data_IF_182327286598
#
_entry.id   IF_182327286598
#
_cell.length_a   1.000
_cell.length_b   1.000
_cell.length_c   1.000
_cell.angle_alpha   90.00
_cell.angle_beta   90.00
_cell.angle_gamma   90.00
#
_symmetry.space_group_name_H-M   'P 1'
#
loop_
_entity.id
_entity.type
_entity.pdbx_description
1 polymer ?
#
# COMPACT_ATOMS: atom_id res chain seq x y z
N UNK A 1 11.17 -11.97 -13.77
CA UNK A 1 9.82 -10.73 -13.35
C UNK A 1 9.50 -11.46 -14.39
N UNK A 2 7.67 -10.79 -14.36
CA UNK A 2 6.60 -10.41 -15.14
C UNK A 2 6.29 -8.65 -15.36
N UNK A 3 6.10 -8.87 -16.19
CA UNK A 3 4.88 -7.58 -17.04
C UNK A 3 3.67 -7.75 -17.27
N UNK A 4 2.85 -7.53 -16.86
CA UNK A 4 1.32 -7.40 -16.79
C UNK A 4 0.43 -6.24 -17.20
N UNK A 5 -0.08 -6.08 -17.89
CA UNK A 5 -1.13 -4.49 -18.04
C UNK A 5 -2.61 -5.50 -18.56
N UNK A 6 -3.54 -5.20 -17.37
CA UNK A 6 -4.64 -5.78 -17.56
C UNK A 6 -5.79 -3.99 -17.58
N UNK A 7 -6.61 -4.57 -18.30
CA UNK A 7 -7.93 -3.53 -18.94
C UNK A 7 -8.82 -3.47 -17.06
N UNK A 8 -9.03 -1.74 -17.10
CA UNK A 8 -9.52 -1.40 -15.63
C UNK A 8 -10.83 -2.13 -15.67
N UNK A 9 -12.15 -2.67 -16.00
CA UNK A 9 -13.34 -3.04 -15.46
C UNK A 9 -13.01 -4.55 -15.22
N UNK A 10 -12.76 -5.05 -15.46
CA UNK A 10 -12.63 -7.06 -15.54
C UNK A 10 -11.33 -7.56 -14.56
N UNK A 11 -10.29 -6.63 -14.91
CA UNK A 11 -9.18 -6.71 -14.84
C UNK A 11 -8.54 -7.91 -16.12
N UNK A 12 -9.12 -7.93 -17.09
CA UNK A 12 -8.58 -8.83 -17.98
C UNK A 12 -7.34 -8.29 -18.60
N UNK A 13 -6.15 -9.87 -18.66
CA UNK A 13 -4.82 -9.58 -19.14
C UNK A 13 -4.85 -9.11 -20.62
N UNK A 14 -4.13 -7.66 -21.00
CA UNK A 14 -4.29 -7.37 -22.14
C UNK A 14 -2.63 -7.88 -22.76
N UNK A 15 -1.77 -8.02 -21.87
CA UNK A 15 -0.03 -7.72 -22.48
C UNK A 15 0.58 -8.39 -21.12
N UNK A 16 0.95 -9.79 -21.43
CA UNK A 16 1.89 -10.58 -20.76
C UNK A 16 3.07 -10.60 -21.14
N UNK A 17 4.13 -10.05 -20.46
CA UNK A 17 5.30 -10.11 -20.82
C UNK A 17 6.47 -10.81 -20.17
N UNK A 18 7.14 -12.15 -20.25
CA UNK A 18 8.14 -12.27 -19.25
C UNK A 18 9.66 -11.59 -19.10
N UNK A 19 10.10 -11.30 -18.39
CA UNK A 19 11.50 -10.95 -18.25
C UNK A 19 12.46 -10.90 -17.76
N UNK A 20 13.79 -10.64 -17.81
CA UNK A 20 15.22 -11.40 -16.84
C UNK A 20 15.23 -11.04 -15.56
N UNK A 21 15.43 -11.61 -14.96
CA UNK A 21 15.69 -11.37 -13.17
C UNK A 21 15.86 -10.64 -12.29
N UNK A 22 17.09 -9.68 -13.74
CA UNK A 22 18.14 -8.60 -13.62
C UNK A 22 17.58 -7.46 -13.64
N UNK A 23 16.35 -7.36 -14.19
CA UNK A 23 15.57 -6.24 -14.66
C UNK A 23 15.27 -5.64 -14.08
N UNK A 24 15.34 -3.91 -14.07
CA UNK A 24 14.94 -2.89 -13.08
C UNK A 24 13.14 -2.55 -13.63
N UNK A 25 12.13 -2.53 -12.71
CA UNK A 25 11.18 -2.40 -12.43
C UNK A 25 10.83 -1.17 -13.58
N UNK A 26 11.32 0.42 -13.37
CA UNK A 26 11.64 1.41 -14.17
C UNK A 26 11.91 1.34 -15.46
N UNK A 27 13.21 0.27 -15.67
CA UNK A 27 13.45 0.02 -17.41
C UNK A 27 12.77 -0.52 -18.13
N UNK A 28 11.86 -1.41 -17.75
CA UNK A 28 11.13 -2.49 -18.27
C UNK A 28 9.77 -1.75 -18.49
N UNK A 29 9.32 -0.80 -17.60
CA UNK A 29 8.28 -0.40 -17.73
C UNK A 29 8.55 0.72 -18.75
N UNK A 30 9.47 1.26 -19.42
CA UNK A 30 9.74 2.35 -20.13
C UNK A 30 9.84 1.52 -21.82
N UNK A 31 10.62 0.33 -21.50
CA UNK A 31 10.26 -0.47 -23.13
C UNK A 31 9.04 -1.13 -23.07
N UNK A 32 8.36 -1.74 -22.09
CA UNK A 32 7.11 -1.87 -22.10
C UNK A 32 5.71 -1.03 -23.27
N UNK A 33 6.19 0.25 -22.48
CA UNK A 33 5.37 1.42 -22.68
C UNK A 33 6.18 1.83 -24.71
N UNK A 34 7.42 1.94 -24.70
CA UNK A 34 7.71 1.91 -25.98
C UNK A 34 7.26 1.24 -26.92
N UNK A 35 7.75 -0.07 -26.89
CA UNK A 35 7.25 -1.33 -27.39
C UNK A 35 5.93 -1.61 -27.89
N UNK A 36 4.91 -1.34 -27.17
CA UNK A 36 3.52 -1.86 -26.85
C UNK A 36 2.43 -1.16 -26.94
N UNK A 37 2.25 0.31 -26.51
CA UNK A 37 1.60 1.23 -26.58
C UNK A 37 1.27 1.44 -27.50
N UNK A 38 1.88 1.71 -28.94
CA UNK A 38 1.90 2.53 -29.66
C UNK A 38 0.14 1.35 -30.53
N UNK A 39 0.56 -0.06 -30.28
CA UNK A 39 -0.54 -0.85 -30.38
C UNK A 39 -1.49 -0.85 -29.69
N UNK A 40 -1.53 -1.03 -28.21
CA UNK A 40 -2.64 -0.91 -27.28
C UNK A 40 -3.71 0.71 -27.50
N UNK A 41 -3.04 1.85 -27.70
CA UNK A 41 -3.80 2.82 -28.44
C UNK A 41 -4.52 2.72 -29.70
N UNK A 42 -4.21 2.16 -30.59
CA UNK A 42 -5.12 1.37 -31.76
C UNK A 42 -6.32 0.49 -31.35
N UNK A 43 -5.71 -0.38 -30.97
CA UNK A 43 -6.80 -1.57 -30.49
C UNK A 43 -7.78 -1.28 -29.69
N UNK A 44 -7.27 -0.51 -28.56
CA UNK A 44 -8.06 -0.32 -27.15
C UNK A 44 -8.85 1.10 -26.95
N UNK A 45 -7.78 1.90 -27.30
CA UNK A 45 -8.23 3.73 -26.89
C UNK A 45 -8.30 3.89 -25.99
N UNK A 46 -7.03 3.61 -24.89
CA UNK A 46 -6.96 3.51 -23.31
C UNK A 46 -7.14 5.19 -23.24
N UNK A 47 -8.22 5.82 -22.15
CA UNK A 47 -8.27 7.17 -21.77
C UNK A 47 -6.74 7.59 -21.00
N UNK A 48 -6.70 6.31 -20.35
CA UNK A 48 -5.25 6.77 -19.30
C UNK A 48 -4.55 5.64 -18.72
N UNK A 49 -3.63 5.32 -18.74
CA UNK A 49 -2.40 4.69 -18.35
C UNK A 49 -2.17 4.46 -16.69
N UNK A 50 -2.58 3.51 -16.24
CA UNK A 50 -2.65 3.69 -14.26
C UNK A 50 -0.99 2.77 -13.70
N UNK A 51 -0.25 3.06 -13.21
CA UNK A 51 0.66 2.33 -12.55
C UNK A 51 1.27 2.68 -11.23
N UNK A 52 2.30 1.91 -10.88
CA UNK A 52 2.65 2.30 -9.48
C UNK A 52 3.58 3.24 -9.91
N UNK A 53 4.54 3.79 -8.34
CA UNK A 53 5.67 4.13 -8.58
C UNK A 53 6.62 3.88 -9.51
N UNK A 54 6.81 2.64 -9.77
CA UNK A 54 8.05 2.47 -10.62
C UNK A 54 7.93 3.04 -11.82
N UNK A 55 6.86 3.85 -12.15
CA UNK A 55 6.86 4.40 -13.56
C UNK A 55 6.97 5.55 -13.48
N UNK A 56 7.25 6.19 -12.14
CA UNK A 56 7.32 8.00 -11.99
C UNK A 56 9.34 7.94 -11.69
N UNK A 57 9.70 8.44 -13.00
CA UNK A 57 10.76 8.84 -13.22
C UNK A 57 10.61 9.59 -14.68
N UNK A 58 12.25 10.25 -14.74
CA UNK A 58 11.95 11.53 -15.71
C UNK A 58 12.20 10.47 -16.80
N UNK A 59 12.68 9.95 -17.11
CA UNK A 59 12.87 9.13 -18.47
C UNK A 59 11.33 8.21 -18.99
N UNK A 60 10.70 7.99 -18.06
CA UNK A 60 9.80 7.17 -18.02
C UNK A 60 8.59 7.98 -18.71
N UNK A 61 8.34 9.09 -17.68
CA UNK A 61 7.10 10.42 -17.80
C UNK A 61 7.82 10.77 -19.41
N UNK A 62 8.61 11.51 -19.85
CA UNK A 62 9.40 12.09 -21.10
C UNK A 62 8.80 10.81 -22.40
N UNK A 63 9.05 9.61 -21.98
CA UNK A 63 8.65 9.00 -22.93
C UNK A 63 6.95 9.01 -23.24
N UNK A 64 6.39 8.61 -22.04
CA UNK A 64 4.94 8.72 -22.18
C UNK A 64 4.37 10.21 -22.87
N UNK A 65 4.97 11.44 -22.16
CA UNK A 65 4.75 12.69 -23.18
C UNK A 65 4.61 12.33 -24.71
N UNK A 66 5.56 11.71 -25.10
CA UNK A 66 6.08 11.88 -26.21
C UNK A 66 4.75 11.17 -27.24
N UNK A 67 3.84 10.33 -26.47
CA UNK A 67 3.12 9.61 -26.69
C UNK A 67 1.68 9.97 -26.83
N UNK A 68 1.69 11.23 -26.05
CA UNK A 68 0.21 11.67 -26.17
C UNK A 68 -0.68 11.24 -25.46
N UNK A 69 -0.14 10.07 -24.29
CA UNK A 69 -1.26 9.14 -23.70
C UNK A 69 -1.14 9.66 -22.05
N UNK A 70 -1.95 9.86 -21.63
CA UNK A 70 -2.41 10.55 -20.22
C UNK A 70 -2.12 9.15 -19.30
N UNK A 71 -1.96 9.65 -18.24
CA UNK A 71 -1.48 8.74 -17.14
C UNK A 71 -1.60 9.17 -15.89
N UNK A 72 -1.87 8.06 -14.78
CA UNK A 72 -1.95 8.15 -13.19
C UNK A 72 -0.78 7.42 -12.39
N UNK A 73 -0.16 8.09 -11.66
CA UNK A 73 0.88 7.16 -11.03
C UNK A 73 1.10 7.95 -9.30
N UNK A 74 1.71 7.01 -8.53
CA UNK A 74 1.79 7.38 -7.55
C UNK A 74 3.34 8.04 -7.60
N UNK A 75 3.55 9.06 -6.61
CA UNK A 75 5.27 9.86 -6.65
C UNK A 75 5.81 9.13 -5.76
N UNK A 76 7.20 8.94 -5.75
CA UNK A 76 7.52 8.42 -4.79
C UNK A 76 7.73 8.96 -3.72
N UNK A 77 7.81 8.97 -2.65
CA UNK A 77 7.46 10.33 -1.23
C UNK A 77 9.40 9.81 -0.44
N UNK A 78 10.12 9.30 -1.54
CA UNK A 78 11.88 9.63 -1.37
C UNK A 78 11.89 10.59 -2.51
N UNK A 79 11.15 10.98 -3.23
CA UNK A 79 11.24 12.42 -4.13
C UNK A 79 11.67 14.01 -2.86
N UNK A 80 12.49 14.69 -2.92
CA UNK A 80 12.86 15.67 -2.25
C UNK A 80 11.30 16.56 -2.46
N UNK A 81 10.84 16.99 -3.29
CA UNK A 81 9.70 17.92 -4.14
C UNK A 81 8.28 17.17 -2.85
N UNK A 82 8.34 16.24 -3.06
CA UNK A 82 7.14 14.87 -2.78
C UNK A 82 7.29 15.47 -1.31
N UNK A 83 8.33 15.26 -0.44
CA UNK A 83 8.84 15.25 0.85
C UNK A 83 8.66 16.17 1.61
N UNK A 84 8.73 17.56 0.43
CA UNK A 84 8.05 19.27 0.91
C UNK A 84 6.88 19.21 1.12
N UNK A 85 6.10 18.79 -0.17
CA UNK A 85 4.71 18.89 0.01
C UNK A 85 3.99 17.68 1.02
N UNK A 86 4.59 16.36 1.22
CA UNK A 86 3.75 15.93 2.19
C UNK A 86 4.37 16.27 3.59
N UNK A 87 5.34 16.91 4.10
CA UNK A 87 5.59 17.82 5.26
C UNK A 87 4.50 19.02 5.69
N UNK A 88 4.07 19.53 4.77
CA UNK A 88 2.89 20.32 4.99
C UNK A 88 1.69 20.34 5.14
N UNK A 89 1.57 18.97 4.63
CA UNK A 89 0.61 17.91 4.69
C UNK A 89 -0.64 18.74 5.63
N UNK A 90 -1.55 19.31 6.08
CA UNK A 90 -2.95 19.57 6.78
C UNK A 90 -4.62 18.94 6.30
N UNK A 91 -4.08 17.56 6.67
CA UNK A 91 -5.86 17.50 6.20
C UNK A 91 -7.00 18.01 6.88
N UNK A 92 -6.99 18.40 7.32
CA UNK A 92 -8.26 19.38 8.21
C UNK A 92 -8.55 20.51 7.10
N UNK A 93 -7.57 21.00 6.09
CA UNK A 93 -7.75 21.99 5.14
C UNK A 93 -7.87 21.45 3.65
N UNK A 94 -7.95 20.47 3.88
CA UNK A 94 -7.66 19.51 2.36
C UNK A 94 -9.44 19.26 2.04
N UNK A 95 -9.52 19.37 0.31
CA UNK A 95 -11.42 19.52 -0.11
C UNK A 95 -11.58 17.74 0.65
N UNK A 96 -12.90 17.54 0.48
CA UNK A 96 -13.68 16.25 0.54
C UNK A 96 -13.20 15.50 -0.37
N UNK A 97 -13.25 13.95 -0.57
CA UNK A 97 -13.35 12.89 -1.76
C UNK A 97 -14.47 12.09 -1.03
N UNK A 98 -14.54 11.37 -1.22
CA UNK A 98 -15.64 9.75 -0.86
C UNK A 98 -15.01 8.84 0.10
N UNK A 99 -15.85 8.42 0.69
CA UNK A 99 -14.69 7.50 1.49
C UNK A 99 -14.17 8.00 3.12
N UNK A 100 -14.56 9.34 3.20
CA UNK A 100 -13.41 9.89 4.29
C UNK A 100 -12.16 10.39 3.72
N UNK A 101 -11.85 10.02 2.73
CA UNK A 101 -10.66 10.72 1.33
C UNK A 101 -10.15 11.82 1.55
N UNK A 102 -9.49 12.85 1.21
CA UNK A 102 -9.19 14.52 0.91
C UNK A 102 -8.44 14.28 0.51
N UNK A 103 -8.79 15.63 -0.30
CA UNK A 103 -6.92 15.88 -1.43
C UNK A 103 -6.63 17.29 -1.36
N UNK A 104 -5.84 17.76 -1.97
CA UNK A 104 -5.30 19.23 -2.08
C UNK A 104 -4.38 19.11 -3.77
N UNK A 105 -4.82 20.02 -4.59
CA UNK A 105 -4.02 20.17 -5.78
C UNK A 105 -2.32 21.37 -5.48
N UNK A 106 -1.99 20.13 -6.37
CA UNK A 106 -0.25 20.78 -6.54
C UNK A 106 -0.27 20.58 -7.64
N UNK A 107 0.14 21.94 -8.70
CA UNK A 107 0.76 22.02 -9.67
C UNK A 107 2.65 21.26 -9.49
N UNK A 108 3.05 20.94 -10.65
CA UNK A 108 4.51 20.39 -10.48
C UNK A 108 4.89 20.06 -12.28
N UNK A 109 6.21 20.41 -12.01
CA UNK A 109 6.99 19.95 -12.83
C UNK A 109 8.17 19.10 -12.93
N UNK A 110 8.15 17.84 -13.22
CA UNK A 110 9.37 16.84 -12.91
C UNK A 110 9.76 16.00 -14.23
N UNK A 111 11.32 16.18 -14.33
CA UNK A 111 11.89 15.78 -16.01
C UNK A 111 10.98 16.59 -17.13
N UNK A 112 10.72 17.98 -16.85
CA UNK A 112 10.42 18.59 -18.45
C UNK A 112 8.82 18.43 -18.79
N UNK A 113 8.26 17.35 -17.59
CA UNK A 113 6.89 17.12 -18.05
C UNK A 113 5.66 17.89 -16.75
N UNK A 114 4.92 18.97 -17.37
CA UNK A 114 3.88 19.50 -16.37
C UNK A 114 2.99 18.63 -16.04
N UNK A 115 2.75 18.61 -15.00
CA UNK A 115 1.89 17.26 -14.21
C UNK A 115 1.17 18.25 -13.29
N UNK A 116 0.40 17.45 -13.02
CA UNK A 116 -0.74 17.67 -11.46
C UNK A 116 -0.84 17.01 -10.38
N UNK A 117 -0.05 17.08 -9.42
CA UNK A 117 0.06 16.68 -8.30
C UNK A 117 -1.71 16.62 -7.32
N UNK A 118 -1.82 15.32 -6.82
CA UNK A 118 -3.32 14.95 -6.23
C UNK A 118 -2.61 14.78 -4.80
N UNK A 119 -2.23 15.45 -3.73
CA UNK A 119 -2.15 15.12 -2.32
C UNK A 119 -3.11 14.32 -1.89
N UNK A 120 -3.12 13.44 -1.56
CA UNK A 120 -4.38 12.88 -0.94
C UNK A 120 -4.05 12.40 0.49
N UNK A 121 -4.76 12.64 1.24
CA UNK A 121 -5.20 11.98 2.66
C UNK A 121 -6.12 10.84 2.68
N UNK A 122 -5.59 10.26 3.16
CA UNK A 122 -6.68 8.58 3.27
C UNK A 122 -7.15 7.89 4.81
N UNK A 123 -8.25 7.73 4.64
CA UNK A 123 -8.87 7.83 6.80
C UNK A 123 -8.90 6.17 6.65
N UNK A 124 -9.03 5.31 5.81
CA UNK A 124 -9.01 4.09 5.97
C UNK A 124 -7.46 3.59 5.49
N UNK A 125 -6.58 4.07 5.70
CA UNK A 125 -5.20 3.87 5.73
C UNK A 125 -5.14 4.41 7.29
N UNK A 126 -5.26 5.19 7.80
CA UNK A 126 -4.68 5.90 9.18
C UNK A 126 -4.66 4.82 10.44
N UNK A 127 -5.66 3.47 10.32
CA UNK A 127 -5.58 2.73 11.29
C UNK A 127 -4.23 1.96 11.27
N UNK A 128 -3.56 1.44 10.07
CA UNK A 128 -2.51 1.42 9.81
C UNK A 128 -0.87 2.03 9.94
N UNK A 129 -1.52 3.45 9.46
CA UNK A 129 -0.66 4.67 9.95
C UNK A 129 -0.39 4.72 11.27
N UNK A 130 -1.36 4.92 11.93
CA UNK A 130 -1.39 4.97 13.62
C UNK A 130 -0.10 3.46 14.01
N UNK A 131 -0.83 2.33 13.72
CA UNK A 131 -0.26 1.37 14.31
C UNK A 131 1.17 1.24 13.88
N UNK A 132 1.74 1.97 12.45
CA UNK A 132 3.15 1.66 12.56
C UNK A 132 3.75 3.20 12.83
N UNK A 133 3.59 4.04 13.27
CA UNK A 133 3.98 5.61 14.12
C UNK A 133 3.89 4.98 15.08
N UNK A 134 3.15 4.57 16.06
CA UNK A 134 3.17 3.84 17.43
C UNK A 134 4.30 3.66 18.17
N UNK A 135 4.74 2.35 16.65
CA UNK A 135 5.41 1.29 17.24
C UNK A 135 6.88 1.81 17.18
N UNK A 136 7.26 2.81 16.12
CA UNK A 136 8.69 3.59 15.75
C UNK A 136 8.86 4.31 17.34
N UNK A 137 7.40 5.30 17.44
CA UNK A 137 7.31 6.59 18.50
C UNK A 137 7.82 5.47 19.98
N UNK A 138 7.19 4.16 20.38
CA UNK A 138 7.40 3.80 21.55
C UNK A 138 8.66 3.57 21.43
N UNK A 139 9.63 2.87 20.48
CA UNK A 139 10.88 2.40 20.28
C UNK A 139 11.92 3.91 21.06
N UNK A 140 11.38 4.84 20.33
CA UNK A 140 12.49 5.95 19.97
C UNK A 140 12.24 6.71 21.79
N UNK A 141 11.10 6.78 21.87
CA UNK A 141 10.77 7.87 23.37
C UNK A 141 11.29 6.62 24.43
N UNK A 142 11.23 5.16 24.49
CA UNK A 142 12.24 4.27 25.31
C UNK A 142 13.79 4.34 25.48
N UNK A 143 14.24 4.50 23.93
CA UNK A 143 15.72 4.58 23.87
C UNK A 143 15.94 6.11 24.79
N UNK A 144 15.19 7.56 23.99
CA UNK A 144 15.32 8.64 25.11
C UNK A 144 14.73 8.95 26.56
N UNK A 145 14.02 8.06 27.12
CA UNK A 145 13.98 7.72 28.58
C UNK A 145 15.08 6.70 29.04
N UNK A 146 15.59 6.03 28.64
CA UNK A 146 16.62 5.22 28.96
C UNK A 146 18.29 6.44 28.97
N UNK A 147 17.97 7.16 28.03
CA UNK A 147 19.41 8.00 28.08
C UNK A 147 19.43 9.34 28.84
N UNK A 148 17.68 10.03 29.18
CA UNK A 148 17.39 10.46 29.80
C UNK A 148 18.18 10.04 31.68
N UNK A 149 17.48 8.52 31.81
CA UNK A 149 17.52 7.64 33.23
C UNK A 149 19.87 7.94 33.45
N UNK A 150 20.00 7.89 32.43
CA UNK A 150 21.56 7.29 31.99
C UNK A 150 22.41 9.08 32.99
N UNK A 151 21.52 9.97 32.04
CA UNK A 151 22.16 11.17 32.17
C UNK A 151 21.64 11.76 33.57
N UNK A 152 20.56 11.52 34.28
CA UNK A 152 20.17 11.96 35.73
C UNK A 152 20.94 10.84 36.49
N UNK A 153 21.65 10.18 36.40
CA UNK A 153 22.91 9.32 37.02
C UNK A 153 23.52 9.69 37.37
N UNK A 154 24.51 10.64 36.13
CA UNK A 154 25.66 11.31 36.00
C UNK A 154 26.09 12.04 37.00
N UNK A 155 27.08 11.99 37.63
CA UNK A 155 27.58 12.99 38.37
C UNK A 155 28.90 14.21 38.06
N UNK A 156 27.71 15.38 37.77
CA UNK A 156 28.80 16.97 37.61
C UNK A 156 30.00 17.35 38.21
N UNK A 157 30.68 17.59 38.41
CA UNK A 157 31.39 18.70 39.25
C UNK A 157 31.34 20.28 39.08
N UNK A 158 30.40 20.47 38.35
CA UNK A 158 29.53 22.05 38.55
C UNK A 158 28.92 22.30 37.52
N UNK A 159 27.70 22.67 38.00
CA UNK A 159 26.08 23.26 37.62
C UNK A 159 26.35 23.39 36.38
N UNK A 160 27.29 24.01 35.82
CA UNK A 160 27.49 24.64 34.60
C UNK A 160 27.48 23.48 33.71
N UNK A 161 28.47 22.45 33.46
CA UNK A 161 28.86 20.97 32.68
C UNK A 161 27.13 20.23 32.55
N UNK A 162 26.20 20.57 34.15
CA UNK A 162 25.34 19.58 34.03
C UNK A 162 24.28 20.35 33.37
N UNK A 163 24.16 21.57 32.83
CA UNK A 163 23.20 22.49 32.35
C UNK A 163 23.68 22.49 30.75
N UNK A 164 24.66 22.04 30.41
CA UNK A 164 25.57 22.12 28.82
C UNK A 164 25.02 20.66 28.63
N UNK A 165 25.01 19.76 29.60
CA UNK A 165 24.93 18.14 29.56
C UNK A 165 23.25 18.08 29.00
N UNK A 166 22.23 18.92 29.95
CA UNK A 166 21.26 18.70 29.56
C UNK A 166 20.82 19.51 28.51
N UNK A 167 21.22 20.19 28.24
CA UNK A 167 20.43 21.57 26.80
C UNK A 167 21.42 20.45 25.48
N UNK A 168 22.12 19.42 25.59
CA UNK A 168 22.56 18.81 24.37
C UNK A 168 21.67 17.74 24.01
N UNK A 169 21.02 17.42 25.26
CA UNK A 169 20.45 16.20 25.59
C UNK A 169 19.18 16.45 24.96
N UNK A 170 18.22 17.57 25.43
CA UNK A 170 16.94 18.43 24.68
C UNK A 170 17.07 18.25 23.24
N UNK A 171 18.08 18.82 22.73
CA UNK A 171 18.45 19.30 21.39
C UNK A 171 18.27 17.81 20.68
N UNK A 172 18.36 17.14 21.60
CA UNK A 172 18.68 15.77 20.49
C UNK A 172 17.50 14.90 20.71
N UNK A 173 16.35 15.36 21.39
CA UNK A 173 14.90 14.79 21.81
C UNK A 173 13.85 14.54 20.36
N UNK A 174 13.65 13.64 19.98
CA UNK A 174 12.65 13.46 18.42
C UNK A 174 10.92 13.31 18.88
N UNK A 175 10.36 12.52 20.20
CA UNK A 175 9.26 12.13 20.57
C UNK A 175 9.20 12.51 21.70
N UNK A 176 10.12 12.94 22.57
CA UNK A 176 9.87 13.51 24.06
C UNK A 176 10.35 14.87 24.42
N UNK A 177 9.60 15.55 25.10
CA UNK A 177 9.96 17.06 25.79
C UNK A 177 10.34 16.88 27.07
N UNK A 178 11.46 17.52 27.46
CA UNK A 178 11.71 17.82 29.36
C UNK A 178 10.45 18.49 29.90
N UNK A 179 9.90 17.79 30.76
CA UNK A 179 8.83 18.52 31.47
C UNK A 179 9.70 18.80 32.85
N UNK A 180 9.53 19.94 33.54
CA UNK A 180 10.55 19.78 34.51
C UNK A 180 11.43 19.47 34.84
N UNK A 181 12.38 20.55 35.08
CA UNK A 181 14.36 19.78 35.31
C UNK A 181 14.74 20.78 35.93
N UNK A 182 15.94 20.16 37.20
CA UNK A 182 16.51 21.43 37.90
C UNK A 182 17.43 20.46 38.19
N UNK A 183 18.68 21.28 37.92
CA UNK A 183 20.01 20.89 38.75
C UNK A 183 20.47 21.07 40.13
N UNK A 184 20.93 19.80 40.74
CA UNK A 184 20.40 19.70 42.50
C UNK A 184 21.94 19.55 42.68
N UNK A 185 22.31 20.21 43.93
CA UNK A 185 23.56 19.83 44.21
C UNK A 185 23.50 18.72 45.26
N UNK A 186 24.10 17.41 44.96
CA UNK A 186 24.32 16.56 46.20
C UNK A 186 25.66 16.37 46.69
N UNK A 187 25.67 15.87 48.02
CA UNK A 187 27.03 16.05 48.64
C UNK A 187 27.60 14.95 48.56
N UNK A 188 28.73 14.86 48.14
CA UNK A 188 29.36 13.77 47.77
C UNK A 188 30.60 13.12 49.14
N UNK A 189 30.71 12.19 49.65
CA UNK A 189 31.10 11.82 50.63
C UNK A 189 31.84 10.26 50.67
N UNK A 190 33.63 10.56 50.40
CA UNK A 190 34.50 10.08 49.80
C UNK A 190 34.63 8.04 50.74
N UNK A 191 34.20 8.64 51.57
CA UNK A 191 34.02 7.25 52.43
C UNK A 191 32.69 6.25 52.42
N UNK A 192 33.32 5.00 51.89
CA UNK A 192 32.02 3.86 52.10
C UNK A 192 31.16 4.11 53.39
N UNK A 193 29.86 4.16 53.39
CA UNK A 193 28.78 3.77 54.87
C UNK A 193 27.68 4.91 54.90
N UNK A 194 27.23 5.39 55.83
CA UNK A 194 26.56 6.35 56.00
C UNK A 194 27.02 7.32 56.60
N UNK A 195 27.02 8.39 56.54
CA UNK A 195 27.78 9.78 56.93
C UNK A 195 26.98 9.93 58.48
N UNK A 196 28.05 10.43 59.13
CA UNK A 196 27.92 10.50 60.90
C UNK A 196 27.36 11.96 60.77
N UNK A 197 26.56 12.14 61.79
CA UNK A 197 26.17 13.28 62.13
C UNK A 197 27.24 14.62 62.00
N UNK A 198 28.39 14.79 61.89
CA UNK A 198 29.17 15.83 61.96
C UNK A 198 30.02 15.68 60.31
N UNK A 199 29.71 14.71 59.78
CA UNK A 199 30.69 14.87 58.39
C UNK A 199 30.20 15.35 57.31
N UNK A 200 31.55 16.10 57.15
CA UNK A 200 31.19 17.36 56.19
C UNK A 200 31.62 16.70 54.74
N UNK A 201 30.92 16.88 53.98
CA UNK A 201 31.46 16.37 52.46
C UNK A 201 32.55 17.18 51.71
N UNK A 202 32.91 15.87 51.05
CA UNK A 202 34.42 16.04 50.32
C UNK A 202 34.19 17.01 49.10
N UNK A 203 33.50 16.73 48.55
CA UNK A 203 32.58 17.68 47.55
C UNK A 203 31.05 18.04 47.27
N UNK A 204 30.62 18.80 46.72
CA UNK A 204 29.34 19.17 45.96
C UNK A 204 29.47 18.07 44.52
N UNK A 205 28.34 17.02 44.01
CA UNK A 205 28.27 17.23 42.84
C UNK A 205 26.71 17.32 42.75
N UNK A 206 26.84 17.48 41.14
CA UNK A 206 25.64 18.18 40.71
C UNK A 206 24.79 16.55 40.23
N UNK A 207 23.48 16.88 39.80
CA UNK A 207 22.66 15.88 39.77
C UNK A 207 21.98 16.72 38.58
N UNK A 208 21.31 16.11 37.41
CA UNK A 208 20.15 16.03 36.97
C UNK A 208 18.66 15.59 37.14
N UNK A 209 17.90 16.37 37.73
CA UNK A 209 16.36 15.98 38.11
C UNK A 209 15.52 16.55 36.77
N UNK A 210 14.37 15.63 36.38
CA UNK A 210 13.53 16.02 35.70
C UNK A 210 12.54 14.68 35.20
N UNK A 211 11.40 15.09 34.75
CA UNK A 211 10.49 13.85 33.66
C UNK A 211 10.68 14.33 32.10
N UNK A 212 10.47 13.37 31.71
CA UNK A 212 10.12 13.49 30.14
C UNK A 212 8.74 13.45 29.84
N UNK A 213 7.90 13.47 29.16
CA UNK A 213 6.71 14.02 28.60
C UNK A 213 6.78 13.95 27.32
N UNK A 214 5.60 12.82 26.71
CA UNK A 214 5.17 12.54 25.17
C UNK A 214 4.97 14.18 24.51
N UNK A 215 5.45 14.50 22.80
CA UNK A 215 4.92 14.92 21.89
C UNK A 215 3.36 14.36 21.24
N UNK A 216 2.58 14.71 21.79
CA UNK A 216 1.31 13.95 21.42
C UNK A 216 0.91 14.61 20.17
N UNK A 217 1.11 15.99 20.23
CA UNK A 217 1.10 16.53 19.12
C UNK A 217 1.56 16.63 17.39
N UNK A 218 2.76 16.19 17.91
CA UNK A 218 3.89 15.61 16.26
C UNK A 218 4.00 14.30 16.33
N UNK A 219 3.43 13.76 17.61
CA UNK A 219 2.86 12.00 16.92
C UNK A 219 1.41 11.83 16.32
N UNK A 220 0.63 12.34 16.30
CA UNK A 220 -0.48 12.81 15.10
C UNK A 220 -0.36 13.87 14.21
N UNK A 221 0.67 14.57 13.83
CA UNK A 221 0.89 15.03 12.56
C UNK A 221 2.23 13.66 12.16
N UNK A 222 2.74 13.36 12.44
CA UNK A 222 3.51 11.91 11.87
C UNK A 222 2.13 10.92 11.25
N UNK A 223 1.47 10.57 12.01
CA UNK A 223 0.50 9.84 11.82
C UNK A 223 -0.48 10.61 10.46
N UNK A 224 -0.82 11.70 10.58
CA UNK A 224 -1.45 12.18 9.61
C UNK A 224 -0.61 12.62 7.92
N UNK A 225 0.75 12.69 8.33
CA UNK A 225 1.52 12.45 6.99
C UNK A 225 1.92 10.67 6.26
N UNK A 226 1.65 10.29 7.46
CA UNK A 226 2.01 8.99 7.05
C UNK A 226 0.64 8.51 6.00
N UNK A 227 -0.49 8.66 6.31
CA UNK A 227 -1.60 8.58 5.93
C UNK A 227 -2.12 9.41 4.47
N UNK A 228 -1.21 10.27 4.18
CA UNK A 228 -0.93 10.97 3.13
C UNK A 228 -0.23 10.42 1.95
N UNK A 229 -0.13 10.69 0.53
CA UNK A 229 0.62 10.31 -0.57
C UNK A 229 -0.04 11.18 -1.37
N UNK A 230 1.04 11.25 -2.80
CA UNK A 230 0.93 12.19 -3.62
C UNK A 230 0.61 10.65 -5.19
N UNK A 231 -0.60 11.11 -5.79
CA UNK A 231 -1.03 10.90 -7.16
C UNK A 231 -0.53 11.66 -8.09
N UNK A 232 0.06 11.93 -9.06
CA UNK A 232 0.39 12.53 -10.35
C UNK A 232 -0.50 12.15 -11.67
N UNK A 233 -0.55 13.17 -12.16
CA UNK A 233 -1.40 12.55 -14.18
C UNK A 233 -0.99 14.16 -14.48
N UNK A 234 -0.74 13.69 -15.95
CA UNK A 234 -0.04 14.54 -17.29
C UNK A 234 -1.61 15.38 -17.60
N UNK A 235 -2.80 14.79 -17.08
CA UNK A 235 -3.55 15.55 -17.19
C UNK A 235 -4.18 16.32 -16.16
N UNK A 236 -4.09 18.02 -16.91
CA UNK A 236 -3.70 19.23 -16.28
C UNK A 236 -5.47 19.64 -16.02
N UNK A 237 -6.33 19.30 -16.75
CA UNK A 237 -7.51 19.81 -16.69
C UNK A 237 -8.38 18.88 -15.51
N UNK A 238 -8.76 19.82 -14.64
CA UNK A 238 -9.52 18.86 -13.66
C UNK A 238 -10.84 18.89 -14.02
N UNK A 239 -11.94 19.65 -15.17
CA UNK A 239 -12.95 18.91 -15.46
C UNK A 239 -12.86 18.12 -16.81
N UNK A 240 -11.86 17.64 -16.89
CA UNK A 240 -11.96 16.24 -18.04
C UNK A 240 -11.80 15.20 -16.89
N UNK A 241 -10.59 15.34 -15.34
CA UNK A 241 -10.02 14.40 -15.04
C UNK A 241 -10.16 14.75 -13.35
N UNK A 242 -11.63 14.59 -12.53
CA UNK A 242 -11.38 15.37 -11.48
C UNK A 242 -10.23 14.45 -10.51
N UNK A 243 -10.35 14.98 -9.23
CA UNK A 243 -9.40 14.41 -8.28
C UNK A 243 -9.81 13.08 -7.71
N UNK A 244 -10.66 12.49 -7.60
CA UNK A 244 -12.02 11.56 -7.27
C UNK A 244 -11.19 10.42 -8.40
N UNK A 245 -11.75 10.69 -9.85
CA UNK A 245 -11.48 9.87 -10.69
C UNK A 245 -9.87 9.38 -10.71
N UNK A 246 -9.00 10.48 -10.59
CA UNK A 246 -7.24 10.28 -10.06
C UNK A 246 -7.15 9.30 -9.17
N UNK A 247 -8.23 8.95 -8.05
CA UNK A 247 -7.75 8.32 -7.17
C UNK A 247 -8.65 6.54 -7.01
N UNK A 248 -9.91 6.98 -7.75
CA UNK A 248 -10.44 5.48 -8.20
C UNK A 248 -9.85 4.54 -8.92
N UNK A 249 -9.51 5.74 -10.57
CA UNK A 249 -8.24 5.01 -10.99
C UNK A 249 -7.18 4.44 -10.61
N UNK A 250 -6.29 4.91 -10.02
CA UNK A 250 -5.02 4.57 -9.12
C UNK A 250 -5.70 3.22 -8.12
N UNK A 251 -6.60 3.33 -7.55
CA UNK A 251 -7.64 2.26 -6.40
C UNK A 251 -7.34 1.06 -7.52
N UNK A 252 -7.91 1.21 -8.81
CA UNK A 252 -8.22 0.51 -9.60
C UNK A 252 -6.63 -0.90 -10.15
N UNK A 253 -5.74 -0.02 -9.81
CA UNK A 253 -4.31 -0.62 -9.95
C UNK A 253 -4.28 -2.58 -8.72
N UNK A 254 -5.38 -2.97 -8.01
CA UNK A 254 -5.23 -3.69 -7.22
C UNK A 254 -5.98 -4.42 -7.95
N UNK A 255 -7.05 -4.54 -9.11
CA UNK A 255 -6.34 -5.57 -9.92
C UNK A 255 -5.63 -6.08 -11.25
N UNK A 256 -4.41 -5.28 -11.18
CA UNK A 256 -3.30 -5.97 -11.75
C UNK A 256 -2.46 -6.84 -10.59
N UNK A 257 -2.60 -6.06 -9.22
CA UNK A 257 -1.77 -6.87 -8.33
C UNK A 257 -2.86 -8.53 -8.09
N UNK A 258 -4.38 -8.60 -8.03
CA UNK A 258 -5.23 -9.89 -8.58
C UNK A 258 -4.45 -10.59 -9.31
N UNK A 259 -4.21 -10.24 -10.22
CA UNK A 259 -3.24 -10.93 -11.52
C UNK A 259 -1.86 -11.43 -11.40
N UNK A 260 -1.29 -10.64 -10.08
CA UNK A 260 -0.27 -11.25 -9.89
C UNK A 260 -0.04 -12.86 -9.00
N UNK A 261 -1.14 -11.92 -8.08
CA UNK A 261 -1.32 -13.08 -6.89
C UNK A 261 -1.74 -14.74 -7.57
N UNK A 262 -2.82 -14.35 -8.08
CA UNK A 262 -3.03 -15.49 -9.39
C UNK A 262 -2.51 -16.22 -10.31
N UNK A 263 -1.39 -15.35 -10.88
CA UNK A 263 0.16 -16.01 -11.02
C UNK A 263 1.02 -17.10 -10.16
N UNK A 264 1.08 -16.52 -8.60
CA UNK A 264 1.61 -16.85 -8.00
C UNK A 264 1.36 -17.93 -6.96
N UNK A 265 -0.04 -18.12 -7.37
CA UNK A 265 -1.20 -18.96 -6.25
C UNK A 265 -0.15 -20.81 -6.74
N UNK A 266 0.02 -21.11 -5.14
CA UNK A 266 0.84 -22.46 -5.39
C UNK A 266 -0.40 -23.38 -6.31
N UNK A 267 -1.30 -23.35 -6.06
CA UNK A 267 -2.20 -24.84 -6.36
C UNK A 267 -2.06 -24.68 -8.36
N UNK A 268 -1.60 -23.60 -8.79
CA UNK A 268 -1.14 -23.59 -9.85
C UNK A 268 0.43 -24.34 -10.34
N UNK A 269 1.34 -24.80 -9.13
CA UNK A 269 2.02 -25.34 -9.40
C UNK A 269 3.31 -25.06 -10.56
N UNK A 270 2.81 -23.75 -11.17
CA UNK A 270 3.70 -22.86 -11.90
C UNK A 270 5.08 -22.52 -11.14
N UNK A 271 5.86 -23.37 -10.80
CA UNK A 271 7.26 -23.19 -9.85
C UNK A 271 8.28 -23.15 -10.99
N UNK A 272 8.77 -22.34 -11.13
CA UNK A 272 9.72 -22.00 -12.34
C UNK A 272 11.12 -22.45 -11.91
N UNK A 273 11.16 -23.47 -10.70
CA UNK A 273 12.25 -24.38 -10.03
C UNK A 273 12.46 -25.39 -11.13
N UNK A 274 11.84 -25.55 -11.93
CA UNK A 274 11.82 -27.07 -12.64
C UNK A 274 11.47 -26.75 -14.43
N UNK A 275 11.57 -25.27 -14.39
CA UNK A 275 11.97 -25.11 -16.00
C UNK A 275 12.77 -24.55 -16.30
N UNK A 276 14.03 -24.96 -17.02
CA UNK A 276 15.22 -24.50 -17.36
C UNK A 276 15.06 -23.56 -18.33
N UNK A 277 14.49 -23.64 -19.63
CA UNK A 277 14.09 -23.62 -20.57
C UNK A 277 13.01 -22.54 -20.88
N UNK A 278 13.74 -21.49 -21.57
CA UNK A 278 13.12 -20.54 -21.88
C UNK A 278 11.78 -20.44 -22.47
N UNK A 279 11.77 -21.00 -23.84
CA UNK A 279 10.47 -21.97 -24.40
C UNK A 279 9.59 -22.30 -23.63
N UNK A 280 9.59 -23.11 -22.91
CA UNK A 280 8.68 -23.67 -21.54
C UNK A 280 8.04 -22.89 -20.75
N UNK A 281 9.08 -21.89 -20.01
CA UNK A 281 8.41 -21.04 -19.18
C UNK A 281 7.48 -19.88 -20.39
N UNK A 282 7.70 -19.11 -21.42
CA UNK A 282 7.12 -18.77 -22.38
C UNK A 282 5.82 -19.17 -22.47
N UNK A 283 5.97 -21.25 -22.81
CA UNK A 283 4.57 -21.76 -22.77
C UNK A 283 3.68 -22.17 -22.10
N UNK A 284 4.17 -21.93 -20.50
CA UNK A 284 3.96 -21.97 -19.61
C UNK A 284 3.06 -20.83 -19.50
N UNK A 285 3.57 -19.52 -19.40
CA UNK A 285 3.28 -18.02 -18.88
C UNK A 285 1.77 -17.79 -20.10
N UNK A 286 2.06 -18.46 -21.21
CA UNK A 286 0.50 -18.17 -22.08
C UNK A 286 -0.36 -18.65 -21.64
N UNK A 287 -0.24 -19.82 -21.51
CA UNK A 287 -1.38 -21.03 -20.35
C UNK A 287 -2.05 -20.25 -19.56
N UNK A 288 -1.18 -19.68 -18.59
CA UNK A 288 -1.19 -18.75 -17.73
C UNK A 288 -1.94 -17.83 -17.81
N UNK A 289 -1.77 -17.38 -19.00
CA UNK A 289 -2.27 -16.02 -19.33
C UNK A 289 -3.86 -16.48 -19.70
N UNK A 290 -3.80 -17.28 -20.60
CA UNK A 290 -5.26 -17.66 -20.92
C UNK A 290 -6.04 -18.00 -19.86
N UNK A 291 -5.83 -18.60 -18.63
CA UNK A 291 -5.98 -19.04 -17.58
C UNK A 291 -6.77 -17.29 -16.70
N UNK A 292 -5.97 -16.81 -16.82
CA UNK A 292 -5.95 -15.78 -15.87
C UNK A 292 -7.47 -14.78 -16.65
N UNK A 293 -7.05 -15.09 -17.84
CA UNK A 293 -8.61 -14.15 -18.90
C UNK A 293 -9.74 -14.65 -18.31
N UNK A 294 -10.24 -16.05 -18.58
CA UNK A 294 -11.22 -16.82 -18.72
C UNK A 294 -11.13 -16.32 -16.68
N UNK A 295 -10.60 -16.73 -15.99
CA UNK A 295 -10.95 -16.22 -14.63
C UNK A 295 -11.50 -14.72 -14.45
N UNK A 296 -10.61 -14.07 -14.66
CA UNK A 296 -11.22 -12.56 -14.55
C UNK A 296 -12.71 -12.16 -15.54
N UNK A 297 -12.29 -12.62 -16.89
CA UNK A 297 -13.60 -12.92 -17.60
C UNK A 297 -15.07 -13.56 -16.63
N UNK A 298 -14.79 -14.35 -16.29
CA UNK A 298 -16.09 -15.48 -15.30
C UNK A 298 -16.17 -14.55 -14.00
N UNK A 299 -15.39 -14.16 -13.22
CA UNK A 299 -15.73 -13.05 -12.20
C UNK A 299 -16.03 -11.63 -12.49
N UNK A 300 -15.70 -11.25 -13.45
CA UNK A 300 -16.56 -9.98 -13.86
C UNK A 300 -18.12 -10.24 -14.01
N UNK A 301 -18.31 -11.42 -15.26
CA UNK A 301 -19.79 -11.71 -15.28
C UNK A 301 -20.53 -11.94 -13.66
N UNK A 302 -20.16 -12.81 -13.03
CA UNK A 302 -20.75 -13.48 -11.82
C UNK A 302 -21.10 -11.86 -10.80
N UNK A 303 -20.26 -11.10 -10.99
CA UNK A 303 -20.13 -10.08 -9.84
C UNK A 303 -21.36 -8.98 -10.93
N UNK A 304 -21.43 -8.94 -12.21
CA UNK A 304 -22.15 -8.23 -12.86
C UNK A 304 -23.76 -8.51 -12.42
N UNK A 305 -23.61 -9.87 -13.01
CA UNK A 305 -25.10 -10.29 -12.93
C UNK A 305 -25.66 -10.24 -11.60
N UNK A 306 -24.59 -10.42 -10.48
CA UNK A 306 -25.17 -10.22 -8.71
C UNK A 306 -25.44 -8.78 -8.33
N UNK A 307 -25.13 -7.95 -9.33
CA UNK A 307 -25.65 -6.42 -9.48
C UNK A 307 -26.76 -6.04 -9.69
N UNK A 308 -26.69 -6.62 -10.99
CA UNK A 308 -27.86 -6.20 -12.11
C UNK A 308 -29.32 -6.86 -11.48
N UNK A 309 -28.86 -8.30 -10.54
CA UNK A 309 -30.31 -8.74 -10.60
C UNK A 309 -30.36 -8.65 -8.92
N UNK A 310 -29.91 -7.45 -8.58
CA UNK A 310 -30.03 -7.45 -7.13
C UNK A 310 -29.90 -8.32 -5.78
N UNK A 311 -28.87 -9.68 -6.47
CA UNK A 311 -28.92 -10.34 -6.15
C UNK A 311 -27.37 -10.65 -5.01
N UNK A 312 -27.08 -11.59 -4.39
CA UNK A 312 -26.31 -12.36 -3.60
C UNK A 312 -25.91 -13.68 -3.71
N UNK A 313 -24.78 -13.64 -3.29
CA UNK A 313 -23.54 -15.07 -2.89
C UNK A 313 -23.19 -14.92 -1.55
N UNK A 314 -23.17 -16.26 -1.14
CA UNK A 314 -22.30 -16.66 0.50
C UNK A 314 -21.14 -16.51 0.47
N UNK A 315 -19.95 -15.88 1.08
CA UNK A 315 -18.94 -15.98 1.49
C UNK A 315 -18.51 -17.23 2.01
N UNK A 316 -17.68 -16.98 2.23
CA UNK A 316 -16.64 -18.13 3.28
C UNK A 316 -17.62 -18.37 4.61
N UNK A 317 -17.88 -17.14 5.43
CA UNK A 317 -18.55 -16.77 6.63
C UNK A 317 -20.42 -17.15 6.39
N UNK A 318 -20.79 -16.86 5.43
CA UNK A 318 -22.37 -17.06 4.84
C UNK A 318 -23.11 -16.11 5.10
N UNK A 319 -21.76 -14.93 4.86
CA UNK A 319 -22.77 -13.40 4.56
C UNK A 319 -22.31 -13.38 3.39
N UNK A 320 -23.63 -12.72 3.16
CA UNK A 320 -24.14 -12.70 1.47
C UNK A 320 -23.80 -11.09 0.90
N UNK A 321 -22.93 -11.22 0.33
CA UNK A 321 -22.12 -10.54 -0.55
C UNK A 321 -22.34 -10.23 -2.73
N UNK A 322 -22.01 -9.26 -2.87
CA UNK A 322 -22.23 -9.05 -4.18
C UNK A 322 -20.89 -9.01 -5.10
N UNK A 323 -20.34 -9.29 -4.14
CA UNK A 323 -18.49 -9.16 -4.75
C UNK A 323 -17.94 -10.31 -4.73
N UNK A 324 -18.48 -11.74 -5.02
CA UNK A 324 -17.32 -13.11 -4.49
C UNK A 324 -16.26 -13.14 -5.85
N UNK A 325 -15.63 -13.68 -5.15
CA UNK A 325 -14.23 -14.20 -5.93
C UNK A 325 -14.58 -15.44 -6.63
N UNK A 326 -13.86 -15.71 -8.18
CA UNK A 326 -14.24 -16.56 -8.57
C UNK A 326 -13.58 -18.66 -8.09
N UNK A 327 -12.38 -17.54 -7.34
CA UNK A 327 -11.31 -19.15 -6.84
C UNK A 327 -12.41 -19.68 -5.37
N UNK A 328 -13.54 -18.58 -5.02
CA UNK A 328 -14.71 -18.75 -3.52
C UNK A 328 -15.52 -19.26 -4.84
N UNK A 329 -16.43 -18.85 -5.72
CA UNK A 329 -17.62 -19.64 -6.49
C UNK A 329 -16.43 -21.38 -6.84
N UNK A 330 -15.58 -21.77 -7.45
CA UNK A 330 -14.69 -22.49 -7.74
C UNK A 330 -14.97 -23.63 -6.60
N UNK A 331 -14.67 -23.10 -5.58
CA UNK A 331 -14.32 -23.69 -4.22
C UNK A 331 -15.89 -24.65 -3.93
N UNK A 332 -16.72 -23.38 -3.86
CA UNK A 332 -18.27 -24.08 -3.59
C UNK A 332 -18.98 -24.85 -4.24
N UNK A 333 -18.25 -24.64 -5.69
CA UNK A 333 -18.83 -26.28 -6.82
C UNK A 333 -17.94 -27.72 -6.43
N UNK A 334 -16.95 -27.56 -6.08
CA UNK A 334 -15.52 -28.45 -5.71
C UNK A 334 -16.62 -29.71 -5.28
N UNK A 335 -17.87 -29.77 -4.29
CA UNK A 335 -18.66 -30.69 -4.16
C UNK A 335 -20.03 -31.48 -5.10
N UNK A 336 -20.04 -30.90 -6.44
CA UNK A 336 -20.81 -31.53 -6.91
C UNK A 336 -20.18 -33.04 -8.13
N UNK A 337 -21.02 -33.56 -7.89
CA UNK A 337 -20.83 -34.90 -8.83
C UNK A 337 -21.75 -35.55 -9.99
N UNK A 338 -20.75 -36.06 -10.90
CA UNK A 338 -21.76 -36.26 -12.29
C UNK A 338 -21.87 -37.96 -11.98
N UNK A 339 -23.06 -38.34 -11.79
CA UNK A 339 -22.93 -40.36 -11.75
C UNK A 339 -23.48 -39.89 -13.21
N UNK A 340 -22.92 -41.61 -13.83
CA UNK A 340 -23.13 -42.16 -14.68
C UNK A 340 -23.93 -43.16 -14.64
N UNK A 341 -25.08 -43.36 -15.02
CA UNK A 341 -26.20 -45.13 -14.70
C UNK A 341 -26.05 -45.52 -16.66
N UNK A 342 -25.43 -46.55 -16.74
CA UNK A 342 -25.92 -47.22 -17.89
C UNK A 342 -27.36 -47.20 -18.17
N UNK A 343 -27.86 -46.81 -19.32
CA UNK A 343 -29.61 -46.91 -19.62
C UNK A 343 -30.18 -45.59 -19.21
N UNK A 344 -30.00 -45.08 -18.17
CA UNK A 344 -30.75 -44.40 -17.50
C UNK A 344 -30.05 -42.62 -17.85
N UNK A 345 -29.09 -42.69 -17.89
CA UNK A 345 -28.33 -40.83 -18.69
C UNK A 345 -27.75 -40.56 -17.09
N UNK A 346 -27.30 -39.36 -16.99
CA UNK A 346 -26.23 -38.29 -16.34
C UNK A 346 -27.53 -38.11 -14.91
N UNK A 347 -27.26 -38.35 -13.60
CA UNK A 347 -27.28 -37.43 -12.73
C UNK A 347 -26.24 -36.34 -12.21
N UNK A 348 -26.71 -35.44 -11.61
CA UNK A 348 -26.27 -34.60 -10.84
C UNK A 348 -26.39 -34.24 -9.37
N UNK A 349 -25.34 -34.98 -8.90
CA UNK A 349 -25.57 -34.44 -7.14
C UNK A 349 -24.92 -33.58 -6.67
N UNK A 350 -25.31 -33.21 -5.34
CA UNK A 350 -25.09 -32.41 -4.74
C UNK A 350 -25.39 -30.88 -5.47
N UNK A 351 -25.99 -30.77 -6.21
CA UNK A 351 -26.65 -29.64 -6.77
C UNK A 351 -27.63 -28.76 -5.52
N UNK A 352 -27.48 -27.32 -5.03
CA UNK A 352 -27.90 -27.47 -3.79
C UNK A 352 -28.82 -26.09 -4.92
N UNK A 353 -29.76 -24.62 -4.15
CA UNK A 353 -30.46 -24.26 -4.79
C UNK A 353 -29.61 -23.19 -4.73
N UNK A 354 -28.45 -22.65 -3.95
CA UNK A 354 -27.31 -21.57 -4.26
C UNK A 354 -26.99 -22.33 -5.48
N UNK A 355 -26.64 -22.83 -6.10
CA UNK A 355 -25.91 -23.45 -6.90
C UNK A 355 -26.39 -22.83 -8.28
N UNK A 356 -27.92 -23.54 -8.31
CA UNK A 356 -28.80 -23.55 -9.26
C UNK A 356 -29.52 -22.20 -9.58
N UNK A 357 -29.37 -21.06 -8.31
CA UNK A 357 -29.60 -20.07 -8.54
C UNK A 357 -28.73 -19.08 -9.17
N UNK A 358 -26.78 -19.35 -8.75
CA UNK A 358 -26.06 -18.46 -9.71
C UNK A 358 -25.78 -19.04 -11.26
N UNK A 359 -26.33 -20.23 -11.27
CA UNK A 359 -26.22 -21.09 -12.55
C UNK A 359 -27.00 -19.96 -13.59
N UNK A 360 -28.41 -19.67 -13.11
CA UNK A 360 -29.20 -19.18 -13.71
C UNK A 360 -29.26 -17.61 -13.95
N UNK A 361 -28.60 -16.56 -12.90
CA UNK A 361 -27.76 -15.68 -12.95
C UNK A 361 -27.17 -15.38 -14.14
N UNK A 362 -25.92 -16.24 -14.30
CA UNK A 362 -25.08 -16.53 -15.30
C UNK A 362 -26.08 -16.78 -16.66
N UNK A 363 -26.82 -17.61 -17.01
CA UNK A 363 -27.77 -17.54 -17.98
C UNK A 363 -27.81 -19.45 -18.19
N UNK A 364 -29.03 -19.70 -19.37
CA UNK A 364 -28.61 -21.14 -19.59
C UNK A 364 -27.75 -21.69 -20.07
N UNK A 365 -26.98 -21.07 -20.88
CA UNK A 365 -25.70 -22.00 -21.24
C UNK A 365 -24.93 -22.32 -19.91
N UNK A 366 -24.82 -22.00 -18.92
CA UNK A 366 -24.31 -22.38 -17.42
C UNK A 366 -25.01 -23.25 -17.23
N UNK A 367 -26.33 -23.20 -16.96
CA UNK A 367 -26.99 -23.78 -16.27
C UNK A 367 -27.26 -25.18 -16.72
N UNK A 368 -26.53 -25.27 -18.51
CA UNK A 368 -27.13 -26.65 -19.22
C UNK A 368 -26.23 -27.97 -18.60
N UNK A 369 -25.06 -27.80 -18.31
CA UNK A 369 -24.32 -28.47 -17.75
C UNK A 369 -24.56 -29.25 -16.55
N UNK A 370 -25.56 -28.76 -15.97
CA UNK A 370 -25.92 -29.08 -14.69
C UNK A 370 -27.64 -29.44 -14.99
N UNK A 371 -27.43 -30.12 -15.99
CA UNK A 371 -29.09 -30.61 -16.04
C UNK A 371 -29.16 -32.09 -16.39
#
# INVERSE_FOLDING_TARGET
MLALIVEHQAGIPLLMKPLSGNSSDGKVFGQVVSDHMAQLQTTYSPTYLVADSALYNAENLQKLAATNLKWITRVPATLREAQAVLAQAEPQTMAPLTAGDRYHMVPSSYGGVEQRWVLTYSEPRQPQAQHTVDKQWLKQSEQEAQAFKKLCRTAFACEADAQQALSRFVAGLQTTFLHDSTVCPTPHYGKRGRPGPRAQPDQLVYHIAGALASRLTDRQARVDRQSCFILATNELDEGQLSAQAVLDGYKGQARAERGFRFLKDPQFLASSLYLKKPERLMALLMVMTVCLLVYAALEYRIRTALKEQEATFPDQKGTRIQNPTARWVFHYFVGIHVLSIPGQGLMILNLTDEHQHLLQLLGNRYAWFYR
#
